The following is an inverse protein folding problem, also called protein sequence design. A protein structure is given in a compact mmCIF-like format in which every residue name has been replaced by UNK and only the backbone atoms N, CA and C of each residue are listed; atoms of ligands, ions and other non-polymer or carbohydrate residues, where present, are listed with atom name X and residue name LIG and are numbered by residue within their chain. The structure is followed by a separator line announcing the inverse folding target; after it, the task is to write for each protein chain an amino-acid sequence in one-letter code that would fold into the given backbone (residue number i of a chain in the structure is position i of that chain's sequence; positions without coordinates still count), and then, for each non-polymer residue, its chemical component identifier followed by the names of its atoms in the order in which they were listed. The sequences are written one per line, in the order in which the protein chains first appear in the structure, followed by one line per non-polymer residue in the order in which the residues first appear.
data_IF_333189497468
#
_entry.id   IF_333189497468
#
_cell.length_a   1.000
_cell.length_b   1.000
_cell.length_c   1.000
_cell.angle_alpha   90.00
_cell.angle_beta   90.00
_cell.angle_gamma   90.00
#
_symmetry.space_group_name_H-M   'P 1'
#
loop_
_entity.id
_entity.type
_entity.pdbx_description
1 polymer ?
#
# COMPACT_ATOMS: atom_id res chain seq x y z
N UNK A 1 -34.45 7.91 -33.71
CA UNK A 1 -34.33 6.27 -33.74
C UNK A 1 -33.03 5.71 -34.33
N UNK A 2 -32.20 5.70 -33.60
CA UNK A 2 -30.62 4.95 -33.91
C UNK A 2 -29.95 6.01 -34.06
N UNK A 3 -28.53 6.14 -33.00
CA UNK A 3 -28.14 4.90 -32.32
C UNK A 3 -27.27 6.04 -31.47
N UNK A 4 -26.89 5.88 -30.17
CA UNK A 4 -26.25 6.58 -29.44
C UNK A 4 -24.62 5.18 -29.55
N UNK A 5 -23.87 6.34 -30.38
CA UNK A 5 -22.51 5.37 -31.24
C UNK A 5 -21.49 5.51 -30.22
N UNK A 6 -21.76 4.41 -29.56
CA UNK A 6 -20.59 4.26 -28.85
C UNK A 6 -20.08 4.19 -27.13
N UNK A 7 -21.52 3.47 -26.77
CA UNK A 7 -20.89 2.88 -25.50
C UNK A 7 -19.30 1.90 -25.97
N UNK A 8 -18.36 2.61 -25.77
CA UNK A 8 -17.54 1.35 -26.51
C UNK A 8 -17.42 0.69 -25.28
N UNK A 9 -17.72 -0.73 -25.59
CA UNK A 9 -18.24 -2.22 -25.13
C UNK A 9 -16.72 -2.03 -23.84
N UNK A 10 -16.65 -2.07 -22.54
CA UNK A 10 -15.91 -2.23 -21.71
C UNK A 10 -15.99 -4.05 -21.18
N UNK A 11 -14.87 -4.81 -21.58
CA UNK A 11 -15.04 -5.91 -21.94
C UNK A 11 -14.55 -6.37 -19.98
N UNK A 12 -13.49 -5.57 -19.59
CA UNK A 12 -13.24 -5.37 -18.18
C UNK A 12 -12.70 -4.85 -17.19
N UNK A 13 -12.61 -4.65 -15.91
CA UNK A 13 -12.54 -3.26 -15.37
C UNK A 13 -11.12 -3.97 -14.08
N UNK A 14 -9.53 -2.89 -14.59
CA UNK A 14 -9.04 -3.13 -13.21
C UNK A 14 -8.56 -2.08 -12.47
N UNK A 15 -7.84 -2.26 -11.06
CA UNK A 15 -7.19 -1.16 -10.33
C UNK A 15 -5.74 -0.75 -10.70
N UNK A 16 -5.69 0.90 -10.42
CA UNK A 16 -4.42 1.20 -11.14
C UNK A 16 -4.14 2.57 -10.25
N UNK A 17 -2.88 2.02 -9.69
CA UNK A 17 -1.49 1.43 -10.32
C UNK A 17 -1.86 0.13 -9.70
N UNK A 18 -1.06 -1.12 -10.50
CA UNK A 18 -1.58 -2.97 -10.01
C UNK A 18 -0.62 -2.91 -8.67
N UNK A 19 0.32 -1.86 -8.71
CA UNK A 19 1.30 -1.73 -7.96
C UNK A 19 1.65 -0.45 -7.10
N UNK A 20 1.37 -0.16 -5.98
CA UNK A 20 1.03 0.97 -5.19
C UNK A 20 2.23 1.37 -4.15
N UNK A 21 3.00 1.92 -4.35
CA UNK A 21 3.71 2.54 -3.37
C UNK A 21 3.68 3.71 -2.58
N UNK A 22 2.86 3.51 -1.02
CA UNK A 22 3.17 4.54 -0.51
C UNK A 22 4.27 4.45 0.32
N UNK A 23 4.61 5.88 1.34
CA UNK A 23 5.57 6.18 2.25
C UNK A 23 5.30 6.86 3.53
N UNK A 24 6.06 6.11 4.21
CA UNK A 24 5.76 6.53 5.94
C UNK A 24 6.34 8.19 5.78
N UNK A 25 5.94 8.60 7.03
CA UNK A 25 6.07 9.95 7.66
C UNK A 25 5.78 10.18 8.99
N UNK A 26 6.30 11.06 9.22
CA UNK A 26 6.19 11.45 10.82
C UNK A 26 5.31 12.27 10.96
N UNK A 27 4.47 13.04 9.95
CA UNK A 27 3.53 14.16 10.19
C UNK A 27 2.26 13.66 10.12
N UNK A 28 1.53 13.49 11.13
CA UNK A 28 -0.04 13.32 11.71
C UNK A 28 -1.13 13.26 10.81
N UNK A 29 -1.11 14.95 9.88
CA UNK A 29 -2.15 15.54 9.81
C UNK A 29 -1.78 15.12 7.95
N UNK A 30 -1.00 15.72 7.46
CA UNK A 30 -0.27 15.70 6.31
C UNK A 30 0.52 14.70 5.46
N UNK A 31 -0.02 15.06 4.28
CA UNK A 31 -0.05 13.92 2.93
C UNK A 31 0.26 14.63 1.98
N UNK A 32 0.84 14.09 0.69
CA UNK A 32 1.15 14.66 -0.61
C UNK A 32 1.17 12.91 -1.22
N UNK A 33 -0.07 13.07 -2.55
CA UNK A 33 -0.30 11.90 -3.62
C UNK A 33 0.83 11.83 -4.15
N UNK A 34 1.69 10.36 -4.09
CA UNK A 34 2.25 9.54 -4.23
C UNK A 34 2.82 10.11 -6.09
N UNK A 35 3.82 9.88 -6.81
CA UNK A 35 3.65 9.95 -8.56
C UNK A 35 3.02 9.18 -9.32
N UNK A 36 2.00 9.50 -9.69
CA UNK A 36 1.30 8.50 -10.94
C UNK A 36 2.19 8.24 -12.38
N UNK A 37 2.77 9.24 -12.66
CA UNK A 37 3.69 9.09 -13.90
C UNK A 37 5.05 8.86 -13.65
N UNK A 38 5.86 8.60 -14.25
CA UNK A 38 7.32 8.48 -14.23
C UNK A 38 7.89 9.13 -14.20
N UNK A 39 7.52 10.52 -14.73
CA UNK A 39 8.08 11.88 -14.91
C UNK A 39 7.41 12.77 -14.17
N UNK A 40 7.00 12.85 -13.05
CA UNK A 40 5.84 13.80 -12.29
C UNK A 40 6.79 14.90 -12.66
N UNK A 41 6.15 16.66 -12.78
CA UNK A 41 6.31 17.37 -12.22
C UNK A 41 6.70 18.07 -10.87
N UNK A 42 7.20 17.90 -9.75
CA UNK A 42 7.18 18.42 -8.50
C UNK A 42 6.60 19.51 -7.95
N UNK A 43 5.72 19.21 -6.78
CA UNK A 43 4.79 20.51 -6.42
C UNK A 43 4.70 20.18 -4.62
N UNK A 44 4.92 21.00 -3.99
CA UNK A 44 4.86 20.96 -2.90
C UNK A 44 5.64 20.77 -2.16
N UNK A 45 5.29 21.38 -0.35
CA UNK A 45 6.38 20.34 0.44
C UNK A 45 6.50 19.13 0.90
N UNK A 46 7.36 18.58 1.30
CA UNK A 46 7.68 17.07 1.63
C UNK A 46 7.71 17.25 3.09
N UNK A 47 7.73 18.30 3.96
CA UNK A 47 7.42 18.13 5.09
C UNK A 47 6.43 19.45 5.46
N UNK A 48 6.01 19.03 6.80
CA UNK A 48 4.91 20.14 7.66
C UNK A 48 5.53 21.22 7.66
N UNK A 49 4.75 22.69 8.51
CA UNK A 49 5.38 23.42 8.93
C UNK A 49 6.13 23.46 10.71
N UNK A 50 6.27 22.07 11.30
CA UNK A 50 6.84 21.52 12.22
C UNK A 50 8.11 20.52 11.63
N UNK A 51 8.54 20.54 10.74
CA UNK A 51 9.49 20.34 9.69
C UNK A 51 9.57 18.29 9.98
N UNK A 52 8.39 17.98 10.47
CA UNK A 52 8.09 16.58 10.30
C UNK A 52 7.87 16.18 9.39
N UNK A 53 8.29 15.13 7.91
CA UNK A 53 8.06 14.68 6.51
C UNK A 53 6.52 13.93 6.82
N UNK A 54 5.73 14.15 5.38
CA UNK A 54 4.55 14.12 5.34
C UNK A 54 4.64 12.65 4.51
N UNK A 55 3.12 12.50 4.89
CA UNK A 55 3.30 10.45 4.02
C UNK A 55 3.35 10.80 2.77
N UNK A 56 3.94 9.71 1.62
CA UNK A 56 3.41 9.38 0.64
C UNK A 56 2.21 8.68 0.36
N UNK A 57 0.95 9.15 -0.04
CA UNK A 57 -0.20 8.53 0.07
C UNK A 57 0.00 8.05 -1.92
N UNK A 58 -0.35 6.33 -1.86
CA UNK A 58 -0.75 5.84 -3.02
C UNK A 58 -2.74 5.97 -3.22
N UNK A 59 -2.61 6.52 -4.54
CA UNK A 59 -3.80 6.71 -5.08
C UNK A 59 -4.36 5.54 -5.94
N UNK A 60 -4.97 5.07 -5.89
CA UNK A 60 -5.75 3.76 -6.75
C UNK A 60 -7.12 4.28 -7.29
N UNK A 61 -6.93 4.11 -8.51
CA UNK A 61 -8.32 4.16 -9.41
C UNK A 61 -8.76 3.02 -10.24
N UNK A 62 -9.94 3.06 -10.89
CA UNK A 62 -10.77 2.01 -11.61
C UNK A 62 -10.79 2.62 -13.14
N UNK A 63 -10.20 1.49 -13.76
CA UNK A 63 -10.55 2.01 -15.21
C UNK A 63 -11.42 0.67 -16.02
N UNK A 64 -12.14 1.37 -17.00
CA UNK A 64 -13.04 0.28 -17.59
C UNK A 64 -12.00 -0.03 -19.19
N UNK A 65 -11.95 -0.95 -19.33
CA UNK A 65 -10.83 -1.70 -20.79
C UNK A 65 -11.63 -2.23 -21.79
N UNK A 66 -11.86 -2.04 -23.26
CA UNK A 66 -12.35 -3.05 -24.10
C UNK A 66 -11.66 -4.19 -24.44
N UNK A 67 -12.23 -4.94 -24.87
CA UNK A 67 -11.30 -6.54 -24.98
C UNK A 67 -9.93 -6.43 -25.91
N UNK A 68 -9.31 -5.28 -26.72
CA UNK A 68 -8.13 -5.20 -26.81
C UNK A 68 -7.31 -4.62 -25.95
N UNK A 69 -7.27 -4.40 -24.79
CA UNK A 69 -6.79 -4.14 -23.36
C UNK A 69 -6.36 -2.25 -23.67
N UNK A 70 -7.41 -1.66 -24.01
CA UNK A 70 -7.20 0.08 -24.22
C UNK A 70 -8.38 0.29 -22.83
N UNK A 71 -8.00 1.70 -22.50
CA UNK A 71 -8.58 1.85 -21.54
C UNK A 71 -9.45 2.81 -22.54
N UNK A 72 -10.71 2.65 -21.74
CA UNK A 72 -11.68 3.65 -22.43
C UNK A 72 -11.96 4.74 -21.48
N UNK A 73 -11.68 4.40 -20.20
CA UNK A 73 -12.53 5.55 -19.59
C UNK A 73 -12.55 5.06 -17.90
N UNK A 74 -11.84 6.26 -16.80
CA UNK A 74 -12.00 5.75 -15.42
C UNK A 74 -13.23 5.83 -15.07
N UNK A 75 -13.11 4.90 -14.03
CA UNK A 75 -14.54 4.58 -13.25
C UNK A 75 -14.14 5.98 -11.95
N UNK A 76 -15.72 6.60 -11.97
CA UNK A 76 -15.58 6.99 -10.59
C UNK A 76 -17.19 7.28 -9.34
N UNK A 77 -16.96 7.37 -8.53
CA UNK A 77 -18.82 7.87 -7.59
C UNK A 77 -19.12 8.94 -8.07
N UNK A 78 -18.52 9.59 -9.12
CA UNK A 78 -19.55 10.83 -10.15
C UNK A 78 -20.09 10.12 -11.52
N UNK A 79 -19.91 9.15 -11.52
CA UNK A 79 -20.89 8.45 -12.47
C UNK A 79 -22.21 7.69 -12.51
N UNK A 80 -23.09 7.93 -13.44
CA UNK A 80 -24.42 7.47 -12.58
C UNK A 80 -24.48 6.61 -11.56
N UNK A 81 -25.21 6.19 -11.29
CA UNK A 81 -26.02 5.00 -10.37
C UNK A 81 -24.62 3.89 -10.02
N UNK A 82 -23.58 4.80 -9.16
CA UNK A 82 -22.33 3.93 -9.43
C UNK A 82 -21.93 3.76 -7.55
N UNK A 83 -21.52 2.76 -7.33
CA UNK A 83 -20.73 2.77 -5.85
C UNK A 83 -19.37 1.99 -6.25
N UNK A 84 -18.65 2.44 -5.82
CA UNK A 84 -17.34 1.93 -4.96
C UNK A 84 -17.06 1.91 -4.08
N UNK A 85 -16.91 0.17 -3.46
CA UNK A 85 -16.30 0.15 -1.76
C UNK A 85 -14.95 -0.21 -2.25
N UNK A 86 -14.08 0.00 -1.61
CA UNK A 86 -12.83 -0.30 -1.69
C UNK A 86 -11.95 -1.39 -0.38
N UNK A 87 -11.60 -2.43 -0.94
CA UNK A 87 -11.15 -2.88 0.55
C UNK A 87 -9.68 -3.53 0.15
N UNK A 88 -8.90 -3.01 1.68
CA UNK A 88 -7.40 -3.56 1.29
C UNK A 88 -7.29 -4.21 2.75
N UNK A 89 -6.22 -5.16 2.34
CA UNK A 89 -5.26 -6.48 3.53
C UNK A 89 -4.56 -6.00 3.54
N UNK A 90 -3.46 -5.81 4.48
CA UNK A 90 -1.77 -5.62 4.55
C UNK A 90 -1.46 -6.49 5.93
N UNK A 91 -0.17 -6.69 5.73
CA UNK A 91 0.70 -7.00 7.30
C UNK A 91 1.78 -6.86 7.32
N UNK A 92 2.49 -6.64 8.17
CA UNK A 92 3.80 -6.58 8.36
C UNK A 92 4.37 -8.30 9.19
N UNK A 93 5.23 -8.57 8.00
CA UNK A 93 5.78 -10.00 8.67
C UNK A 93 6.89 -9.74 8.61
N UNK A 94 7.75 -8.74 8.40
CA UNK A 94 9.61 -8.99 9.08
C UNK A 94 10.15 -9.63 10.04
N UNK A 95 9.30 -9.50 11.45
CA UNK A 95 10.20 -10.11 12.60
C UNK A 95 9.36 -11.70 12.83
N UNK A 96 8.50 -12.27 11.64
CA UNK A 96 8.29 -13.88 11.38
C UNK A 96 8.97 -14.05 10.69
N UNK A 97 9.83 -13.49 9.78
CA UNK A 97 10.61 -14.62 8.54
C UNK A 97 11.86 -14.67 8.63
N UNK A 98 12.60 -15.02 8.13
CA UNK A 98 13.97 -15.16 8.26
C UNK A 98 14.89 -13.78 7.86
N UNK A 99 16.07 -13.71 8.36
CA UNK A 99 17.14 -12.92 8.31
C UNK A 99 17.67 -13.14 6.79
N UNK A 100 17.90 -11.44 6.52
CA UNK A 100 18.39 -10.99 4.93
C UNK A 100 19.67 -11.75 5.37
N UNK A 101 20.63 -12.41 4.80
CA UNK A 101 22.17 -12.42 4.36
C UNK A 101 22.28 -11.79 3.19
N UNK A 102 22.01 -12.47 2.43
CA UNK A 102 22.26 -12.01 0.52
C UNK A 102 21.09 -12.87 -0.14
N UNK A 103 20.44 -11.88 -1.79
CA UNK A 103 19.48 -12.15 -2.08
C UNK A 103 20.14 -13.79 -2.28
N UNK A 104 18.66 -14.74 -2.24
CA UNK A 104 18.72 -16.41 -2.54
C UNK A 104 18.72 -17.03 -4.24
N UNK A 105 18.70 -16.12 -4.81
CA UNK A 105 18.57 -16.14 -6.44
C UNK A 105 20.19 -15.84 -6.60
N UNK A 106 21.19 -15.78 -5.88
CA UNK A 106 22.29 -16.23 -6.19
C UNK A 106 22.70 -17.35 -6.68
N UNK A 107 23.35 -17.64 -7.35
CA UNK A 107 24.43 -19.19 -7.41
C UNK A 107 24.87 -19.55 -6.13
N UNK A 108 24.55 -20.21 -5.17
CA UNK A 108 25.10 -20.90 -4.05
C UNK A 108 24.37 -20.39 -3.16
N UNK A 109 22.98 -19.87 -2.87
CA UNK A 109 22.47 -19.10 -2.17
C UNK A 109 22.52 -19.30 -1.01
N UNK A 110 22.86 -18.43 -0.26
CA UNK A 110 23.03 -18.23 1.50
C UNK A 110 21.95 -19.10 1.94
N UNK A 111 22.14 -19.85 3.33
CA UNK A 111 21.56 -20.41 4.27
C UNK A 111 21.14 -19.19 5.43
N UNK A 112 19.37 -19.36 5.51
CA UNK A 112 19.40 -17.53 6.31
C UNK A 112 18.48 -18.72 7.09
N UNK A 113 18.82 -18.03 8.76
CA UNK A 113 18.26 -18.62 9.58
C UNK A 113 16.43 -17.84 10.17
N UNK A 114 16.24 -17.84 11.11
CA UNK A 114 14.97 -17.44 11.50
C UNK A 114 15.10 -16.20 12.13
N UNK A 115 14.45 -14.95 11.85
CA UNK A 115 14.14 -14.03 13.06
C UNK A 115 13.82 -14.46 13.85
N UNK A 116 13.49 -14.13 15.23
CA UNK A 116 13.47 -14.59 16.44
C UNK A 116 13.37 -16.18 16.36
N UNK A 117 14.42 -16.65 16.76
CA UNK A 117 14.59 -18.24 16.28
C UNK A 117 14.46 -18.41 17.50
N UNK A 118 14.32 -17.94 18.86
CA UNK A 118 14.20 -18.35 20.18
C UNK A 118 12.73 -18.31 20.11
N UNK A 119 11.53 -18.12 19.30
CA UNK A 119 10.57 -18.23 19.53
C UNK A 119 9.81 -19.09 19.22
N UNK A 120 9.69 -20.17 20.28
CA UNK A 120 8.50 -21.73 19.54
C UNK A 120 7.45 -21.25 18.54
N UNK A 121 7.63 -22.11 17.39
CA UNK A 121 6.14 -22.52 16.19
C UNK A 121 5.35 -22.29 16.58
N UNK A 122 4.36 -22.73 17.75
CA UNK A 122 3.58 -22.57 18.51
C UNK A 122 3.14 -20.66 18.58
N UNK A 123 4.39 -19.92 18.29
CA UNK A 123 4.08 -18.81 18.99
C UNK A 123 4.60 -18.04 18.05
N UNK A 124 5.27 -18.17 16.99
CA UNK A 124 5.23 -17.39 15.80
C UNK A 124 4.21 -16.06 15.30
N UNK A 125 3.05 -16.63 15.49
CA UNK A 125 1.73 -16.30 14.82
C UNK A 125 2.24 -14.39 15.54
N UNK A 126 2.43 -14.44 16.56
CA UNK A 126 3.01 -12.81 17.29
C UNK A 126 3.57 -11.93 17.02
N UNK A 127 4.47 -12.47 16.04
CA UNK A 127 6.11 -11.82 15.08
C UNK A 127 5.15 -11.42 14.16
N UNK A 128 3.52 -11.85 13.63
CA UNK A 128 3.47 -11.17 12.63
C UNK A 128 2.38 -10.30 12.98
N UNK A 129 2.69 -8.86 12.61
CA UNK A 129 1.50 -7.68 12.35
C UNK A 129 0.40 -7.74 11.27
N UNK A 130 -0.55 -8.15 11.48
CA UNK A 130 -1.94 -8.74 10.61
C UNK A 130 -3.07 -7.87 11.20
N UNK A 131 -2.96 -6.76 11.04
CA UNK A 131 -4.31 -5.96 11.39
C UNK A 131 -5.52 -6.69 10.46
N UNK A 132 -6.84 -6.21 11.07
CA UNK A 132 -8.13 -7.10 10.31
C UNK A 132 -8.10 -6.07 8.60
N UNK A 133 -8.65 -6.41 7.32
CA UNK A 133 -8.80 -5.85 6.49
C UNK A 133 -9.91 -4.30 7.11
N UNK A 134 -9.40 -3.33 6.20
CA UNK A 134 -10.25 -2.33 5.87
C UNK A 134 -11.05 -2.35 4.88
N UNK A 135 -12.37 -1.14 5.16
CA UNK A 135 -13.17 -0.87 3.96
C UNK A 135 -13.93 0.32 3.57
N UNK A 136 -13.57 1.00 2.76
CA UNK A 136 -13.88 2.37 2.66
C UNK A 136 -15.05 2.31 1.39
N UNK A 137 -15.69 3.93 1.16
CA UNK A 137 -16.56 3.89 -0.06
C UNK A 137 -17.02 5.32 0.31
N UNK A 138 -17.66 5.58 -0.90
CA UNK A 138 -18.17 6.90 -0.92
C UNK A 138 -16.78 7.65 -1.29
N UNK A 139 -17.12 9.42 -1.15
CA UNK A 139 -16.45 10.51 -1.81
C UNK A 139 -15.96 11.04 -0.10
N UNK A 140 -14.64 11.41 0.08
CA UNK A 140 -14.19 12.30 0.98
C UNK A 140 -14.41 11.24 2.65
N UNK A 141 -14.44 9.99 2.53
CA UNK A 141 -14.52 9.05 3.42
C UNK A 141 -13.49 9.50 4.68
N UNK A 142 -13.88 9.08 6.07
CA UNK A 142 -13.36 9.81 6.99
C UNK A 142 -12.17 8.11 6.64
N UNK A 143 -11.17 8.72 7.58
CA UNK A 143 -9.82 7.40 8.11
C UNK A 143 -10.72 6.29 8.43
N UNK A 144 -10.08 5.40 7.73
CA UNK A 144 -10.45 3.78 8.13
C UNK A 144 -9.01 3.24 8.62
N UNK A 145 -8.66 3.60 9.87
CA UNK A 145 -7.40 3.24 10.70
C UNK A 145 -7.01 1.19 10.74
N UNK A 146 -6.00 1.06 10.38
CA UNK A 146 -5.05 -0.59 10.80
C UNK A 146 -4.86 -0.38 12.14
N UNK A 147 -5.30 -0.45 13.16
CA UNK A 147 -5.02 0.02 14.44
C UNK A 147 -5.22 -0.98 15.41
N UNK A 148 -5.31 -2.10 15.05
CA UNK A 148 -5.80 -3.70 15.99
C UNK A 148 -4.42 -4.61 15.27
N UNK A 149 -3.83 -4.42 14.56
CA UNK A 149 -2.34 -5.04 14.15
C UNK A 149 -1.43 -5.23 15.55
N UNK A 150 -0.99 -6.54 16.11
CA UNK A 150 0.35 -6.78 17.09
C UNK A 150 1.28 -7.08 16.95
N UNK A 151 2.66 -6.64 17.92
CA UNK A 151 3.92 -7.38 17.49
C UNK A 151 3.61 -7.79 19.23
N UNK A 152 3.96 -8.74 19.26
CA UNK A 152 4.12 -9.62 21.07
C UNK A 152 3.13 -8.92 21.68
N UNK A 153 1.82 -8.81 20.98
CA UNK A 153 0.95 -8.15 22.09
C UNK A 153 0.97 -6.61 22.72
N UNK A 154 2.14 -5.88 21.45
CA UNK A 154 1.45 -4.28 21.26
C UNK A 154 1.07 -3.76 20.29
N UNK A 155 0.51 -3.10 20.24
CA UNK A 155 -0.27 -2.42 19.29
C UNK A 155 0.05 -1.72 18.08
N UNK A 156 0.23 -2.25 17.14
CA UNK A 156 0.93 -1.58 15.84
C UNK A 156 0.26 -0.59 14.76
N UNK A 157 0.38 0.52 14.59
CA UNK A 157 -0.22 1.34 13.48
C UNK A 157 0.05 0.43 12.29
N UNK A 158 -0.34 0.52 10.89
CA UNK A 158 0.29 0.09 9.69
C UNK A 158 -0.24 0.95 8.70
N UNK A 159 -0.98 2.31 9.25
CA UNK A 159 -1.50 2.79 8.07
C UNK A 159 -2.89 3.74 8.32
N UNK A 160 -3.78 3.71 6.85
CA UNK A 160 -5.09 4.21 7.14
C UNK A 160 -5.61 4.10 5.70
N UNK A 161 -6.75 3.70 5.27
CA UNK A 161 -7.53 4.30 4.08
C UNK A 161 -8.43 5.69 4.05
N UNK A 162 -8.28 6.27 2.77
CA UNK A 162 -9.37 7.12 2.78
C UNK A 162 -9.93 7.07 1.59
N UNK A 163 -10.90 8.26 1.02
CA UNK A 163 -11.31 8.09 -0.64
C UNK A 163 -11.08 9.46 -0.43
N UNK A 164 -10.84 10.56 -1.77
CA UNK A 164 -10.72 11.30 -2.55
C UNK A 164 -12.19 11.72 -2.74
N UNK A 165 -12.47 13.08 -3.63
CA UNK A 165 -13.47 13.81 -3.69
C UNK A 165 -14.21 13.20 -5.10
N UNK A 166 -13.64 11.86 -5.57
CA UNK A 166 -13.71 11.17 -6.96
C UNK A 166 -14.61 10.03 -6.19
N UNK A 167 -13.43 9.30 -5.15
CA UNK A 167 -14.34 8.02 -4.69
C UNK A 167 -13.05 7.71 -4.67
N UNK A 168 -11.86 7.75 -5.27
CA UNK A 168 -10.95 7.18 -5.61
C UNK A 168 -10.35 6.74 -4.43
N UNK A 169 -9.41 5.67 -4.08
CA UNK A 169 -8.90 5.52 -2.74
C UNK A 169 -7.59 5.84 -2.78
N UNK A 170 -7.31 6.17 -1.09
CA UNK A 170 -5.99 6.99 -1.04
C UNK A 170 -5.87 6.03 -0.02
N UNK A 171 -4.50 5.18 -0.30
CA UNK A 171 -3.73 4.82 0.86
C UNK A 171 -2.55 5.24 1.52
N UNK A 172 -2.37 5.38 2.48
CA UNK A 172 -1.46 5.98 3.62
C UNK A 172 -0.57 5.11 4.53
N UNK A 173 0.58 4.96 4.46
CA UNK A 173 1.44 3.80 4.98
C UNK A 173 1.55 4.29 6.39
N UNK A 174 2.38 3.50 7.56
CA UNK A 174 2.69 3.65 8.66
C UNK A 174 3.00 5.67 9.17
N UNK A 175 3.55 5.93 10.29
CA UNK A 175 3.78 7.15 10.60
C UNK A 175 5.77 6.92 10.31
N UNK A 176 6.33 5.89 10.15
CA UNK A 176 7.68 5.61 10.48
C UNK A 176 8.36 5.12 11.73
N UNK A 177 7.57 4.79 12.61
CA UNK A 177 7.49 3.79 14.06
C UNK A 177 8.58 2.85 14.00
N UNK A 178 9.11 2.29 14.77
CA UNK A 178 10.03 1.72 14.97
C UNK A 178 10.37 0.82 16.24
N UNK A 179 10.31 -0.11 16.71
CA UNK A 179 10.47 -0.53 18.32
C UNK A 179 10.59 -1.71 18.85
N UNK A 180 11.27 -2.15 20.12
CA UNK A 180 11.24 -3.48 20.46
C UNK A 180 10.09 -3.48 21.05
N UNK A 181 9.82 -4.94 21.19
CA UNK A 181 9.15 -5.38 22.15
C UNK A 181 9.85 -6.02 23.57
N UNK A 182 10.97 -5.78 23.62
CA UNK A 182 11.72 -6.30 24.95
C UNK A 182 12.67 -4.28 25.38
N UNK A 183 12.49 -4.18 26.85
CA UNK A 183 13.56 -2.95 27.38
C UNK A 183 15.03 -2.99 27.49
N UNK A 184 15.98 -2.41 27.09
CA UNK A 184 17.45 -2.35 26.68
C UNK A 184 17.78 -2.92 25.72
N UNK A 185 16.85 -3.57 24.64
CA UNK A 185 17.41 -3.86 23.39
C UNK A 185 17.50 -3.00 22.42
N UNK A 186 19.00 -2.78 22.19
CA UNK A 186 18.93 -1.45 20.92
C UNK A 186 19.21 -3.02 19.75
N UNK A 187 18.57 -1.99 18.86
CA UNK A 187 19.47 -2.70 17.20
C UNK A 187 20.66 -3.00 17.05
N UNK A 188 21.40 -4.47 16.90
CA UNK A 188 22.40 -5.30 17.16
C UNK A 188 22.95 -5.09 15.36
N UNK A 189 22.28 -4.91 14.34
CA UNK A 189 22.56 -5.10 12.69
C UNK A 189 21.79 -4.37 11.83
N UNK A 190 22.60 -4.26 10.83
CA UNK A 190 21.66 -3.64 9.79
C UNK A 190 20.20 -4.01 9.14
N UNK A 191 19.75 -5.24 9.48
CA UNK A 191 18.64 -5.97 8.58
C UNK A 191 17.99 -7.34 10.00
N UNK A 192 18.74 -7.85 10.73
CA UNK A 192 18.55 -8.67 11.66
C UNK A 192 18.36 -8.51 13.35
N UNK A 193 17.01 -8.05 13.73
CA UNK A 193 17.15 -7.38 14.54
C UNK A 193 16.30 -8.14 15.69
N UNK A 194 16.25 -8.66 16.66
CA UNK A 194 15.46 -9.65 16.97
C UNK A 194 14.46 -8.99 18.33
N UNK A 195 13.35 -9.07 18.33
CA UNK A 195 12.83 -8.24 19.30
C UNK A 195 12.01 -6.94 18.89
N UNK A 196 12.09 -7.00 17.25
CA UNK A 196 11.81 -5.41 16.72
C UNK A 196 10.86 -5.58 15.66
N UNK A 197 10.01 -4.52 15.60
CA UNK A 197 9.05 -4.71 14.39
C UNK A 197 9.20 -2.93 14.20
N UNK A 198 8.51 -2.87 13.09
CA UNK A 198 8.76 -1.63 12.46
C UNK A 198 6.96 -1.56 11.72
N UNK A 199 6.61 -0.29 11.57
CA UNK A 199 5.26 0.23 10.70
C UNK A 199 5.07 0.22 9.00
N UNK A 200 5.79 -0.67 8.48
CA UNK A 200 5.96 -0.83 7.14
C UNK A 200 4.91 -1.65 6.80
N UNK A 201 4.40 -2.05 5.71
CA UNK A 201 2.95 -2.94 5.18
C UNK A 201 3.26 -3.05 3.91
N UNK A 202 2.45 -4.43 3.33
CA UNK A 202 2.25 -4.47 2.02
C UNK A 202 0.84 -5.26 1.90
N UNK A 203 0.25 -5.31 1.28
CA UNK A 203 -1.08 -6.32 1.03
C UNK A 203 -1.52 -6.38 -0.55
N UNK A 204 -2.75 -6.55 -0.55
CA UNK A 204 -3.52 -6.70 -1.42
C UNK A 204 -4.70 -5.86 -1.46
N UNK A 205 -5.29 -4.82 -2.47
CA UNK A 205 -5.97 -3.84 -2.75
C UNK A 205 -7.36 -4.30 -3.82
N UNK A 206 -8.33 -4.52 -2.99
CA UNK A 206 -9.21 -4.71 -4.30
C UNK A 206 -10.63 -3.80 -4.11
N UNK A 207 -11.87 -3.92 -4.93
CA UNK A 207 -12.70 -2.91 -4.77
C UNK A 207 -13.59 -3.66 -5.80
N UNK A 208 -15.33 -3.27 -4.55
CA UNK A 208 -16.74 -4.07 -5.23
C UNK A 208 -17.23 -2.33 -6.18
N UNK A 209 -17.96 -2.80 -7.52
CA UNK A 209 -18.20 -1.36 -8.16
C UNK A 209 -19.53 -2.19 -8.58
N UNK A 210 -20.52 -1.44 -8.42
CA UNK A 210 -21.96 -1.95 -9.04
C UNK A 210 -22.44 -0.49 -9.65
N UNK A 211 -22.71 -0.61 -10.98
CA UNK A 211 -23.51 0.35 -11.97
C UNK A 211 -24.52 -0.19 -12.13
N UNK A 212 -25.56 0.66 -12.05
CA UNK A 212 -27.14 0.26 -12.42
C UNK A 212 -28.12 -0.78 -11.44
N UNK A 213 -27.13 -1.07 -10.44
CA UNK A 213 -27.36 -2.05 -9.86
C UNK A 213 -26.86 -3.58 -10.01
N UNK A 214 -26.10 -3.28 -11.28
CA UNK A 214 -24.85 -4.62 -11.20
C UNK A 214 -23.58 -4.40 -10.70
N UNK A 215 -23.40 -5.55 -10.18
CA UNK A 215 -21.91 -5.92 -9.78
C UNK A 215 -20.95 -6.14 -10.84
N UNK A 216 -19.60 -5.49 -11.03
CA UNK A 216 -18.59 -5.76 -11.55
C UNK A 216 -17.25 -6.93 -11.21
N UNK A 217 -16.79 -7.10 -12.02
CA UNK A 217 -15.46 -7.96 -11.25
C UNK A 217 -14.84 -7.03 -11.48
N UNK A 218 -13.58 -6.78 -10.68
CA UNK A 218 -12.26 -5.68 -10.93
C UNK A 218 -11.20 -6.23 -10.78
N UNK A 219 -10.04 -6.27 -11.55
CA UNK A 219 -8.55 -6.95 -11.49
C UNK A 219 -8.43 -5.88 -10.23
N UNK A 220 -7.44 -7.01 -9.23
CA UNK A 220 -7.31 -6.53 -7.79
C UNK A 220 -5.84 -5.68 -8.21
N UNK A 221 -5.72 -5.40 -6.93
CA UNK A 221 -4.08 -4.71 -7.10
C UNK A 221 -3.34 -4.75 -5.83
N UNK A 222 -2.05 -4.35 -5.56
CA UNK A 222 -1.12 -4.43 -4.73
C UNK A 222 -0.87 -3.12 -3.96
N UNK A 223 -0.44 -3.45 -2.63
CA UNK A 223 -0.09 -1.41 -2.38
C UNK A 223 1.45 -2.30 -1.17
N UNK A 224 2.57 -1.31 -1.58
CA UNK A 224 3.52 -1.32 -0.32
C UNK A 224 3.85 -0.09 0.11
N UNK A 225 3.96 -0.06 1.40
CA UNK A 225 4.73 0.53 2.19
C UNK A 225 5.93 0.86 1.98
N UNK A 226 6.96 1.92 2.13
CA UNK A 226 8.10 1.78 1.62
C UNK A 226 8.77 3.24 3.09
N UNK A 227 10.32 3.24 2.94
CA UNK A 227 10.61 4.14 3.65
C UNK A 227 10.42 5.62 3.16
N UNK A 228 10.74 6.81 3.56
CA UNK A 228 10.73 7.62 2.57
C UNK A 228 11.60 8.00 1.38
N UNK A 229 11.06 8.61 0.41
CA UNK A 229 11.57 9.25 -0.81
C UNK A 229 12.62 10.73 -0.35
N UNK A 230 13.56 10.56 0.07
CA UNK A 230 14.31 11.80 0.53
C UNK A 230 15.05 12.64 -0.57
N UNK A 231 15.15 11.76 -1.88
CA UNK A 231 15.54 12.55 -2.92
C UNK A 231 14.56 12.53 -4.12
N UNK A 232 13.73 12.89 -4.47
CA UNK A 232 12.43 13.08 -5.49
C UNK A 232 13.01 13.44 -6.60
N UNK A 233 13.21 13.74 -6.79
CA UNK A 233 14.06 14.43 -8.64
C UNK A 233 14.72 13.09 -8.73
N UNK A 234 15.59 12.25 -7.72
CA UNK A 234 16.27 11.46 -8.12
C UNK A 234 16.13 9.64 -8.37
N UNK A 235 16.01 9.63 -10.17
CA UNK A 235 15.69 8.51 -10.74
C UNK A 235 17.14 7.68 -10.73
N UNK A 236 16.92 6.22 -9.63
CA UNK A 236 17.65 5.29 -10.19
C UNK A 236 18.24 5.21 -11.88
N UNK A 237 19.22 4.70 -12.20
CA UNK A 237 19.32 3.73 -13.34
C UNK A 237 19.12 2.53 -13.54
N UNK A 238 18.69 1.79 -12.89
CA UNK A 238 17.42 0.69 -12.63
C UNK A 238 16.24 1.20 -11.53
N UNK A 239 15.52 0.85 -12.19
CA UNK A 239 13.54 1.08 -11.27
C UNK A 239 13.42 -0.11 -11.14
N UNK A 240 12.28 -0.36 -9.91
CA UNK A 240 11.60 -1.54 -10.40
C UNK A 240 10.42 -1.61 -11.35
N UNK A 241 10.01 -0.56 -12.15
CA UNK A 241 9.49 -0.81 -13.18
C UNK A 241 10.43 -1.70 -14.21
N UNK A 242 11.91 -0.95 -14.42
CA UNK A 242 12.56 -1.73 -15.11
C UNK A 242 12.54 -3.59 -15.11
N UNK A 243 12.37 -3.63 -13.60
CA UNK A 243 12.63 -5.28 -13.17
C UNK A 243 11.43 -6.14 -13.56
N UNK A 244 10.27 -5.47 -13.86
CA UNK A 244 8.49 -5.96 -13.55
C UNK A 244 8.78 -5.88 -15.21
N UNK A 245 9.73 -5.08 -16.18
CA UNK A 245 8.86 -5.04 -18.26
C UNK A 245 10.57 -6.06 -18.57
#
# INVERSE_FOLDING_TARGET
MSTDKAATDIAYYAIHPGLGVARVGNSRDEYYIGPEVTNPAQSGAFKDDQGAIKRQAARFRIYGYNKDGNAIREITADDPDTTIEWTVEIANKKAGWYEFVEALDLPGGPRADRRNANIPNQDRYKLDICPKPQTVSGKNAPPAPFDDGKFMGQTVYLGELRTDEKGRLLFLGGYGESHSAYADNPPASFGNNNGWCDDMSDGSVSAKVTIGGKELTVDPAWVVTAPPNYGTTLIGVKTMLDVMT
#
